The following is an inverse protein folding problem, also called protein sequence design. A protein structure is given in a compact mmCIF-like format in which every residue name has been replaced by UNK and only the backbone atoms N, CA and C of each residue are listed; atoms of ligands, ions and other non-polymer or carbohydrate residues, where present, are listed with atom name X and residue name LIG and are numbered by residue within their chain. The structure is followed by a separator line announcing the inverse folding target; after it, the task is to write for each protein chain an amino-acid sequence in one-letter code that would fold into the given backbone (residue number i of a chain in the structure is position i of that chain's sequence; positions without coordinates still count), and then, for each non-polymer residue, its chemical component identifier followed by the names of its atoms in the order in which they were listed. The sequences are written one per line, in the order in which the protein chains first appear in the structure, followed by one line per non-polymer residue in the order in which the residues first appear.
data_IF_724523585661
#
_entry.id   IF_724523585661
#
_cell.length_a   1.000
_cell.length_b   1.000
_cell.length_c   1.000
_cell.angle_alpha   90.00
_cell.angle_beta   90.00
_cell.angle_gamma   90.00
#
_symmetry.space_group_name_H-M   'P 1'
#
loop_
_entity.id
_entity.type
_entity.pdbx_description
1 polymer ?
#
# COMPACT_ATOMS: atom_id res chain seq x y z
N UNK A 1 25.56 -1.46 10.20
CA UNK A 1 25.32 -2.68 11.00
C UNK A 1 26.81 -2.47 12.09
N UNK A 2 26.90 -1.70 13.00
CA UNK A 2 28.02 -1.83 14.10
C UNK A 2 28.40 -2.96 14.68
N UNK A 3 29.26 -3.82 14.92
CA UNK A 3 29.09 -4.99 16.21
C UNK A 3 30.22 -4.66 16.43
N UNK A 4 29.49 -4.51 18.68
CA UNK A 4 31.08 -4.74 19.12
C UNK A 4 31.51 -5.60 18.91
N UNK A 5 32.96 -6.05 19.57
CA UNK A 5 33.66 -7.33 19.25
C UNK A 5 33.21 -8.29 20.25
N UNK A 6 33.28 -9.60 19.43
CA UNK A 6 33.23 -10.62 20.93
C UNK A 6 34.16 -10.96 21.73
N UNK A 7 33.81 -10.10 22.89
CA UNK A 7 34.67 -10.10 24.27
C UNK A 7 34.40 -9.01 25.32
N UNK A 8 33.05 -7.90 24.75
CA UNK A 8 32.35 -7.56 26.03
C UNK A 8 31.26 -8.10 26.38
N UNK A 9 31.77 -8.57 27.75
CA UNK A 9 30.42 -8.96 28.66
C UNK A 9 29.16 -8.52 29.00
N UNK A 10 27.71 -9.17 29.43
CA UNK A 10 26.52 -8.32 28.92
C UNK A 10 26.22 -7.39 30.19
N UNK A 11 27.04 -7.40 30.76
CA UNK A 11 27.18 -6.71 32.14
C UNK A 11 26.93 -4.91 32.27
N UNK A 12 27.10 -4.98 30.69
CA UNK A 12 27.44 -2.93 30.68
C UNK A 12 26.50 -2.27 29.16
N UNK A 13 25.33 -2.99 29.30
CA UNK A 13 24.88 -2.62 27.86
C UNK A 13 24.03 -0.85 27.98
N UNK A 14 24.42 -0.41 28.95
CA UNK A 14 24.17 1.53 28.91
C UNK A 14 25.35 1.70 28.70
N UNK A 15 27.21 1.46 29.03
CA UNK A 15 27.89 1.92 28.17
C UNK A 15 28.15 1.62 26.73
N UNK A 16 27.52 0.35 26.21
CA UNK A 16 27.45 -0.57 25.11
C UNK A 16 26.60 0.92 24.38
N UNK A 17 25.53 1.07 24.99
CA UNK A 17 24.60 1.88 24.21
C UNK A 17 25.06 3.43 24.17
N UNK A 18 25.69 4.33 25.16
CA UNK A 18 26.47 5.34 25.10
C UNK A 18 27.64 5.55 24.58
N UNK A 19 28.59 4.67 23.40
CA UNK A 19 29.63 4.62 23.52
C UNK A 19 28.88 4.48 21.72
N UNK A 20 28.02 3.44 21.81
CA UNK A 20 27.29 3.02 20.80
C UNK A 20 26.52 4.48 20.01
N UNK A 21 26.07 5.18 20.85
CA UNK A 21 25.64 6.69 20.15
C UNK A 21 26.12 7.61 19.48
N UNK A 22 27.42 7.96 20.32
CA UNK A 22 28.65 8.60 20.11
C UNK A 22 29.31 8.67 18.81
N UNK A 23 29.16 7.15 18.28
CA UNK A 23 30.16 6.50 17.02
C UNK A 23 28.92 7.05 16.08
N UNK A 24 27.21 6.67 16.11
CA UNK A 24 26.30 6.67 15.57
C UNK A 24 26.35 8.39 15.27
N UNK A 25 26.43 9.38 16.58
CA UNK A 25 26.34 10.81 15.71
C UNK A 25 27.45 11.37 15.25
N UNK A 26 28.44 10.78 15.28
CA UNK A 26 29.93 10.93 14.29
C UNK A 26 29.47 10.85 13.15
N UNK A 27 29.19 9.31 12.60
CA UNK A 27 28.90 8.99 11.46
C UNK A 27 27.52 9.65 10.82
N UNK A 28 26.92 10.18 11.72
CA UNK A 28 25.45 10.56 11.10
C UNK A 28 26.33 12.37 10.64
N UNK A 29 26.73 13.06 11.20
CA UNK A 29 27.51 14.07 10.78
C UNK A 29 28.14 13.95 9.65
N UNK A 30 29.15 12.99 9.90
CA UNK A 30 30.02 12.41 8.37
C UNK A 30 29.30 12.62 7.40
N UNK A 31 28.33 11.67 7.08
CA UNK A 31 26.97 11.34 6.27
C UNK A 31 26.59 12.66 5.82
N UNK A 32 26.14 13.65 6.86
CA UNK A 32 24.55 14.50 6.55
C UNK A 32 25.36 15.70 6.17
N UNK A 33 26.52 16.58 7.40
CA UNK A 33 26.82 17.53 7.40
C UNK A 33 28.16 17.78 6.12
N UNK A 34 29.29 16.68 6.67
CA UNK A 34 30.07 16.86 5.39
C UNK A 34 30.09 15.85 4.66
N UNK A 35 29.28 15.58 3.94
CA UNK A 35 28.55 14.98 2.35
C UNK A 35 29.61 13.97 2.46
N UNK A 36 30.15 13.17 2.67
CA UNK A 36 31.13 11.95 2.86
C UNK A 36 30.45 11.32 1.13
N UNK A 37 29.19 10.44 1.25
CA UNK A 37 28.93 10.06 0.17
C UNK A 37 28.07 10.75 -0.86
N UNK A 38 28.25 12.02 -0.84
CA UNK A 38 27.29 13.39 -1.36
C UNK A 38 26.20 13.60 -0.91
N UNK A 39 25.19 14.27 -1.14
CA UNK A 39 24.14 14.71 -0.39
C UNK A 39 23.04 13.86 -0.21
N UNK A 40 23.02 13.46 1.41
CA UNK A 40 21.86 12.55 2.11
C UNK A 40 20.51 12.66 1.81
N UNK A 41 19.94 12.40 1.21
CA UNK A 41 18.34 12.57 0.93
C UNK A 41 17.27 11.96 1.88
N UNK A 42 17.71 11.26 2.56
CA UNK A 42 17.17 10.20 3.73
C UNK A 42 18.05 9.24 4.73
N UNK A 43 18.06 9.24 6.38
CA UNK A 43 18.86 8.35 6.98
C UNK A 43 17.66 7.30 7.85
N UNK A 44 17.71 6.17 8.12
CA UNK A 44 16.90 5.32 8.99
C UNK A 44 18.05 4.45 9.16
N UNK A 45 17.78 3.91 10.87
CA UNK A 45 18.37 3.02 11.87
C UNK A 45 17.60 1.83 11.58
N UNK A 46 18.02 1.08 11.73
CA UNK A 46 16.93 -0.32 12.23
C UNK A 46 18.77 -1.18 13.38
N UNK A 47 17.77 -1.87 14.29
CA UNK A 47 18.61 -2.47 15.39
C UNK A 47 18.22 -3.92 14.71
N UNK A 48 18.81 -4.88 14.15
CA UNK A 48 18.21 -6.18 13.91
C UNK A 48 19.70 -7.15 14.49
N UNK A 49 19.58 -8.37 15.90
CA UNK A 49 20.33 -8.96 15.62
C UNK A 49 20.20 -10.91 14.70
N UNK A 50 20.81 -11.10 13.90
CA UNK A 50 20.51 -12.09 12.86
C UNK A 50 22.19 -12.98 12.91
N UNK A 51 22.07 -14.20 13.55
CA UNK A 51 22.91 -14.72 12.85
C UNK A 51 22.80 -15.49 11.82
N UNK A 52 24.24 -15.68 11.10
CA UNK A 52 24.10 -15.10 9.43
C UNK A 52 24.23 -17.42 9.28
N UNK A 53 24.66 -17.78 10.18
CA UNK A 53 25.25 -19.25 10.14
C UNK A 53 23.71 -20.08 10.27
N UNK A 54 23.38 -21.37 9.40
CA UNK A 54 22.68 -22.11 9.52
C UNK A 54 22.41 -23.52 8.70
N UNK A 55 22.50 -24.93 9.55
CA UNK A 55 22.71 -25.73 9.04
C UNK A 55 24.37 -25.75 8.36
N UNK A 56 24.96 -25.33 9.41
CA UNK A 56 26.90 -25.40 8.80
C UNK A 56 26.69 -24.81 7.52
N UNK A 57 26.12 -23.77 6.62
CA UNK A 57 25.73 -22.99 5.64
C UNK A 57 25.51 -21.35 6.14
N UNK A 58 26.39 -20.57 5.19
CA UNK A 58 26.21 -19.02 5.32
C UNK A 58 24.83 -18.49 4.76
N UNK A 59 23.69 -18.41 5.25
CA UNK A 59 22.42 -18.04 4.77
C UNK A 59 22.63 -17.05 4.42
N UNK A 60 23.42 -16.25 3.99
CA UNK A 60 24.42 -14.91 3.21
C UNK A 60 24.71 -15.41 1.68
N UNK A 61 24.97 -16.49 2.04
CA UNK A 61 25.69 -17.55 0.60
C UNK A 61 27.36 -17.16 0.63
N UNK A 62 27.62 -17.03 1.78
CA UNK A 62 29.73 -16.72 2.23
C UNK A 62 29.80 -18.54 1.70
N UNK A 63 30.84 -18.54 1.15
CA UNK A 63 31.56 -17.95 0.25
C UNK A 63 31.05 -17.47 -1.01
N UNK A 64 31.44 -16.25 -1.28
CA UNK A 64 31.39 -15.39 -2.84
C UNK A 64 31.85 -16.00 -3.27
N UNK A 65 31.50 -16.15 -5.09
CA UNK A 65 32.29 -16.46 -5.98
C UNK A 65 32.85 -14.96 -6.54
N UNK A 66 34.44 -15.92 -6.99
CA UNK A 66 35.29 -14.39 -7.65
C UNK A 66 35.04 -14.02 -8.66
N UNK A 67 35.29 -12.95 -8.77
CA UNK A 67 34.84 -12.09 -10.31
C UNK A 67 35.58 -10.30 -10.23
N UNK A 68 35.88 -10.60 -11.86
CA UNK A 68 36.74 -9.67 -12.18
C UNK A 68 36.66 -8.21 -12.32
N UNK A 69 35.25 -8.18 -11.91
CA UNK A 69 34.63 -6.57 -12.05
C UNK A 69 33.19 -6.40 -10.96
N UNK A 70 32.74 -5.21 -10.89
CA UNK A 70 31.68 -5.37 -10.02
C UNK A 70 30.58 -4.62 -10.88
N UNK A 71 28.78 -5.47 -11.25
CA UNK A 71 28.47 -5.30 -11.61
C UNK A 71 26.63 -5.71 -10.83
N UNK A 72 25.41 -5.13 -11.65
CA UNK A 72 24.35 -5.28 -11.08
C UNK A 72 23.44 -7.04 -11.10
N UNK A 73 23.29 -7.49 -11.17
CA UNK A 73 22.92 -8.64 -11.47
C UNK A 73 21.58 -8.62 -12.09
N UNK A 74 20.48 -9.68 -12.54
CA UNK A 74 19.74 -9.41 -12.88
C UNK A 74 18.39 -9.03 -11.86
N UNK A 75 18.94 -9.36 -11.13
CA UNK A 75 17.57 -8.96 -9.86
C UNK A 75 18.06 -7.42 -9.10
N UNK A 76 18.88 -6.80 -9.60
CA UNK A 76 19.63 -5.55 -9.11
C UNK A 76 20.48 -5.79 -7.73
N UNK A 77 20.81 -6.52 -7.61
CA UNK A 77 22.33 -6.79 -6.29
C UNK A 77 23.47 -6.44 -7.03
N UNK A 78 23.85 -5.55 -5.85
CA UNK A 78 25.55 -5.83 -6.49
C UNK A 78 26.35 -6.70 -6.15
N UNK A 79 26.87 -7.58 -7.29
CA UNK A 79 27.91 -7.96 -7.29
C UNK A 79 29.27 -7.78 -7.31
N UNK A 80 29.84 -7.34 -6.10
CA UNK A 80 31.41 -6.77 -6.03
C UNK A 80 32.36 -7.79 -6.67
N UNK A 81 33.59 -7.14 -7.29
CA UNK A 81 34.80 -7.45 -8.05
C UNK A 81 35.26 -7.82 -6.18
N UNK A 82 35.94 -9.33 -6.72
CA UNK A 82 36.56 -10.22 -5.86
C UNK A 82 37.75 -10.91 -6.70
N UNK A 83 39.37 -10.44 -6.58
CA UNK A 83 40.39 -10.96 -7.40
C UNK A 83 40.56 -12.11 -6.68
N UNK A 84 40.93 -13.15 -7.67
CA UNK A 84 41.69 -14.42 -6.44
C UNK A 84 43.06 -13.83 -6.29
N UNK A 85 43.53 -13.88 -4.83
CA UNK A 85 44.73 -13.73 -3.87
C UNK A 85 45.45 -14.69 -3.34
N UNK A 86 46.30 -14.47 -3.60
CA UNK A 86 47.02 -15.84 -2.73
C UNK A 86 47.50 -15.07 -1.00
N UNK A 87 46.45 -14.60 -0.33
CA UNK A 87 46.33 -13.92 0.79
C UNK A 87 45.14 -14.36 1.38
N UNK A 88 45.32 -14.97 2.45
CA UNK A 88 44.39 -15.99 3.52
C UNK A 88 44.62 -15.86 4.69
N UNK A 89 43.96 -15.88 6.12
CA UNK A 89 43.64 -15.34 7.08
C UNK A 89 42.95 -16.97 8.12
N UNK A 90 43.97 -18.00 8.69
CA UNK A 90 43.02 -18.80 9.32
C UNK A 90 42.73 -17.80 10.81
N UNK A 91 41.43 -18.34 10.89
CA UNK A 91 40.63 -18.32 12.16
C UNK A 91 39.46 -19.69 12.12
N UNK A 92 39.96 -20.14 13.56
CA UNK A 92 39.25 -21.30 14.35
C UNK A 92 39.68 -22.25 13.06
N UNK A 93 40.63 -22.83 12.52
CA UNK A 93 41.46 -23.78 12.03
C UNK A 93 40.40 -23.44 10.09
N UNK A 94 40.03 -22.20 10.25
CA UNK A 94 39.06 -21.98 9.15
C UNK A 94 40.24 -21.29 7.89
N UNK A 95 40.32 -21.85 6.86
CA UNK A 95 41.25 -20.73 5.71
C UNK A 95 40.24 -19.77 5.62
N UNK A 96 40.36 -18.59 5.56
CA UNK A 96 39.64 -17.18 4.93
C UNK A 96 39.98 -16.65 4.21
N UNK A 97 39.70 -16.32 2.98
CA UNK A 97 40.64 -15.62 1.91
C UNK A 97 39.28 -14.19 1.68
N UNK A 98 39.23 -13.67 1.06
CA UNK A 98 38.38 -12.21 0.28
C UNK A 98 37.16 -12.65 -0.12
N UNK A 99 36.70 -13.85 -0.33
CA UNK A 99 35.53 -14.79 -0.41
C UNK A 99 34.41 -14.54 0.92
N UNK A 100 34.67 -14.77 1.95
CA UNK A 100 34.46 -14.59 3.10
C UNK A 100 33.94 -12.85 3.48
N UNK A 101 34.66 -11.79 2.59
CA UNK A 101 34.74 -10.34 3.36
C UNK A 101 33.30 -10.18 2.57
N UNK A 102 32.63 -8.97 3.54
CA UNK A 102 32.05 -8.56 3.66
C UNK A 102 31.88 -6.90 3.44
N UNK A 103 31.48 -6.55 1.92
CA UNK A 103 31.57 -5.27 1.51
C UNK A 103 31.41 -4.10 2.41
N UNK A 104 32.91 -3.48 2.70
CA UNK A 104 33.11 -1.99 3.34
C UNK A 104 33.82 -1.13 3.00
N UNK A 105 33.48 0.09 3.58
CA UNK A 105 34.45 1.48 3.37
C UNK A 105 35.77 1.37 3.88
N UNK A 106 36.86 1.52 3.07
CA UNK A 106 37.94 1.24 4.05
C UNK A 106 38.47 2.29 5.00
N UNK A 107 37.70 3.79 4.97
CA UNK A 107 38.13 5.02 5.67
C UNK A 107 37.07 4.85 6.75
N UNK A 108 36.03 4.71 6.68
CA UNK A 108 34.76 4.05 7.33
C UNK A 108 35.61 2.94 8.77
N UNK A 109 36.21 2.04 7.95
CA UNK A 109 36.40 0.53 9.16
C UNK A 109 37.64 1.42 10.05
N UNK A 110 38.47 2.13 9.41
CA UNK A 110 39.96 2.61 9.97
C UNK A 110 39.08 3.33 11.14
N UNK A 111 38.36 4.70 10.48
CA UNK A 111 38.06 5.66 11.41
C UNK A 111 36.96 5.43 12.45
N UNK A 112 36.17 4.55 12.45
CA UNK A 112 34.96 3.88 13.50
C UNK A 112 35.72 2.28 14.18
N UNK A 113 36.77 1.93 14.01
CA UNK A 113 37.60 0.96 14.35
C UNK A 113 36.52 -0.51 14.27
N UNK A 114 35.59 -0.22 13.07
CA UNK A 114 34.51 -1.54 13.32
C UNK A 114 34.31 -1.81 12.14
N UNK A 115 33.53 -2.75 11.89
CA UNK A 115 33.38 -3.36 10.15
C UNK A 115 31.81 -2.72 10.50
N UNK A 116 31.85 -1.77 8.82
CA UNK A 116 30.62 -1.38 8.32
C UNK A 116 30.09 -2.38 7.08
N UNK A 117 29.27 -2.86 7.01
CA UNK A 117 28.53 -3.15 5.88
C UNK A 117 27.93 -2.40 4.95
N UNK A 118 28.37 -1.78 3.90
CA UNK A 118 27.92 -1.03 3.07
C UNK A 118 27.78 -1.75 1.74
N UNK A 119 26.51 -1.49 1.33
CA UNK A 119 25.43 -2.11 0.15
C UNK A 119 25.20 -0.80 -0.81
N UNK A 120 25.54 -0.55 -2.24
CA UNK A 120 25.08 -0.19 -3.11
C UNK A 120 23.60 -0.01 -3.73
N UNK A 121 22.31 0.47 -3.36
CA UNK A 121 20.99 0.04 -3.65
C UNK A 121 20.91 0.80 -5.17
N UNK A 122 20.64 0.37 -6.26
CA UNK A 122 20.21 0.80 -7.62
C UNK A 122 19.48 0.46 -8.10
N UNK A 123 18.51 -0.23 -7.27
CA UNK A 123 17.10 -1.14 -8.17
C UNK A 123 15.52 -0.96 -7.01
N UNK A 124 14.44 -0.40 -7.53
CA UNK A 124 13.67 -1.03 -7.00
C UNK A 124 13.17 -1.85 -6.00
N UNK A 125 13.48 -3.40 -6.31
CA UNK A 125 13.70 -4.20 -5.35
C UNK A 125 14.57 -4.30 -4.50
N UNK A 126 15.73 -3.15 -4.40
CA UNK A 126 16.50 -2.96 -3.20
C UNK A 126 16.06 -1.95 -2.22
N UNK A 127 14.85 -1.18 -2.60
CA UNK A 127 14.29 -0.04 -1.79
C UNK A 127 12.83 -0.73 -1.48
N UNK A 128 12.37 -1.72 -1.56
CA UNK A 128 11.20 -2.39 -1.24
C UNK A 128 12.14 -3.13 -0.09
N UNK A 129 13.30 -4.01 0.13
CA UNK A 129 14.37 -4.64 0.95
C UNK A 129 14.52 -3.32 2.27
N UNK A 130 15.15 -1.81 1.95
CA UNK A 130 14.99 -0.53 3.15
C UNK A 130 13.61 -0.55 3.39
N UNK A 131 12.79 -0.54 3.05
CA UNK A 131 11.69 -0.52 3.66
C UNK A 131 10.86 -1.19 4.66
N UNK A 132 11.17 -2.97 3.81
CA UNK A 132 10.99 -4.01 4.77
C UNK A 132 11.47 -3.84 6.29
N UNK A 133 13.08 -3.68 6.12
CA UNK A 133 13.47 -3.77 7.66
C UNK A 133 13.06 -2.11 8.42
N UNK A 134 12.38 -1.18 7.99
CA UNK A 134 11.94 -0.28 8.61
C UNK A 134 10.60 -0.10 8.63
N UNK A 135 9.39 -1.28 8.28
CA UNK A 135 7.95 -1.72 8.87
C UNK A 135 7.68 -2.56 9.19
N UNK A 136 9.20 -3.62 8.91
CA UNK A 136 8.95 -5.29 9.54
C UNK A 136 8.36 -4.72 10.67
N UNK A 137 7.28 -5.13 11.29
CA UNK A 137 7.09 -5.65 12.80
C UNK A 137 7.90 -5.77 13.74
N UNK A 138 7.56 -5.33 14.87
CA UNK A 138 8.43 -6.24 16.04
C UNK A 138 8.21 -7.46 16.11
N UNK A 139 9.31 -8.11 16.73
CA UNK A 139 8.93 -9.83 17.38
C UNK A 139 8.17 -9.73 18.05
N UNK A 140 7.25 -10.51 18.23
CA UNK A 140 6.21 -11.13 19.24
C UNK A 140 6.87 -12.37 20.07
N UNK A 141 6.55 -12.32 21.29
CA UNK A 141 6.98 -13.82 21.82
C UNK A 141 5.64 -13.83 22.71
N UNK A 142 4.82 -14.97 22.14
CA UNK A 142 3.60 -15.85 23.08
C UNK A 142 4.26 -16.36 24.32
N UNK A 143 3.56 -16.13 25.12
CA UNK A 143 4.06 -15.96 26.89
C UNK A 143 2.60 -17.35 27.65
N UNK A 144 2.88 -18.23 28.18
CA UNK A 144 1.92 -19.16 28.51
C UNK A 144 2.03 -19.11 30.03
N UNK A 145 0.99 -18.29 30.86
CA UNK A 145 0.93 -17.74 32.10
C UNK A 145 0.41 -18.71 32.89
N UNK A 146 1.00 -20.03 33.55
CA UNK A 146 0.64 -20.91 33.96
C UNK A 146 0.82 -20.87 35.70
N UNK A 147 -0.20 -21.08 36.27
CA UNK A 147 0.06 -21.19 37.98
C UNK A 147 0.25 -22.49 38.32
N UNK A 148 1.40 -22.16 39.25
CA UNK A 148 2.32 -23.27 40.09
C UNK A 148 1.05 -24.72 41.01
N UNK A 149 0.21 -24.29 40.59
CA UNK A 149 -1.35 -25.21 41.33
C UNK A 149 -1.45 -26.09 40.49
N UNK A 150 -1.62 -25.46 38.83
CA UNK A 150 -2.61 -26.83 37.91
C UNK A 150 -1.53 -27.94 37.33
N UNK A 151 -0.10 -28.30 38.11
CA UNK A 151 0.16 -29.22 37.80
C UNK A 151 -0.69 -30.43 39.08
N UNK A 152 -0.91 -31.58 38.40
CA UNK A 152 -1.70 -32.60 38.48
C UNK A 152 -2.53 -32.49 39.58
N UNK A 153 -3.91 -32.80 39.18
CA UNK A 153 -4.97 -34.04 38.85
C UNK A 153 -5.74 -33.88 38.89
N UNK A 154 -6.57 -34.53 37.35
CA UNK A 154 -7.95 -34.62 37.04
C UNK A 154 -8.95 -34.80 38.24
N UNK A 155 -8.87 -33.89 39.07
CA UNK A 155 -9.62 -33.93 40.49
C UNK A 155 -11.40 -33.61 39.26
N UNK A 156 -12.51 -34.58 39.22
CA UNK A 156 -13.62 -34.21 38.94
C UNK A 156 -14.44 -33.85 39.91
N UNK A 157 -14.04 -32.60 40.46
CA UNK A 157 -14.64 -32.03 41.33
C UNK A 157 -16.00 -31.41 41.33
N UNK A 158 -17.34 -31.60 41.09
CA UNK A 158 -18.72 -31.77 41.11
C UNK A 158 -18.84 -30.32 40.83
N UNK A 159 -19.46 -30.36 39.51
CA UNK A 159 -20.64 -29.25 39.46
C UNK A 159 -20.74 -27.68 38.65
N UNK A 160 -19.60 -27.04 38.09
CA UNK A 160 -18.83 -26.66 37.29
C UNK A 160 -17.90 -26.64 36.31
N UNK A 161 -18.12 -27.07 35.39
CA UNK A 161 -16.62 -27.14 34.33
C UNK A 161 -16.25 -25.21 34.93
N UNK A 162 -14.89 -25.02 35.28
CA UNK A 162 -14.06 -24.15 34.81
C UNK A 162 -13.74 -23.77 33.73
N UNK A 163 -14.94 -22.66 32.81
CA UNK A 163 -14.82 -22.45 31.19
C UNK A 163 -12.91 -21.51 31.27
N UNK A 164 -11.90 -22.13 30.64
CA UNK A 164 -10.58 -21.94 30.54
C UNK A 164 -10.73 -21.00 29.48
N UNK A 165 -10.64 -19.69 29.89
CA UNK A 165 -10.66 -18.60 29.08
C UNK A 165 -8.87 -18.67 28.48
N UNK A 166 -9.33 -19.50 27.68
CA UNK A 166 -7.95 -19.51 26.09
C UNK A 166 -7.23 -18.05 26.04
N UNK A 167 -7.59 -17.32 25.85
CA UNK A 167 -7.37 -15.59 25.34
C UNK A 167 -6.43 -15.03 26.73
N UNK A 168 -6.86 -15.86 27.98
CA UNK A 168 -6.67 -14.88 29.02
C UNK A 168 -5.20 -15.62 29.93
N UNK A 169 -4.91 -16.87 28.61
CA UNK A 169 -3.65 -17.81 29.37
C UNK A 169 -2.65 -17.37 28.54
N UNK A 170 -2.65 -16.78 27.52
CA UNK A 170 -1.23 -16.53 26.61
C UNK A 170 -1.49 -14.63 26.41
N UNK A 171 -0.07 -14.05 27.18
CA UNK A 171 0.22 -13.25 26.54
C UNK A 171 1.24 -13.06 25.57
N UNK A 172 0.43 -12.40 24.35
CA UNK A 172 1.14 -11.54 23.19
C UNK A 172 2.16 -10.29 23.39
N UNK A 173 3.36 -10.70 23.88
CA UNK A 173 4.39 -9.47 24.05
C UNK A 173 5.55 -9.18 22.84
N UNK A 174 5.56 -7.53 22.80
CA UNK A 174 6.20 -7.08 22.00
C UNK A 174 7.61 -7.70 22.63
N UNK A 175 8.92 -8.54 21.90
CA UNK A 175 10.56 -8.56 22.40
C UNK A 175 11.01 -7.19 22.53
N UNK A 176 11.65 -6.75 23.54
CA UNK A 176 12.39 -5.85 23.54
C UNK A 176 14.47 -6.46 24.10
N UNK A 177 15.26 -6.25 23.23
CA UNK A 177 16.35 -6.43 23.47
C UNK A 177 16.82 -5.34 24.90
N UNK A 178 17.95 -5.64 25.27
CA UNK A 178 18.56 -5.20 26.69
C UNK A 178 18.77 -3.40 25.97
N UNK A 179 19.88 -3.75 24.85
CA UNK A 179 20.11 -2.73 23.97
C UNK A 179 19.37 -1.45 23.65
N UNK A 180 18.09 -1.98 23.36
CA UNK A 180 16.43 -1.09 23.08
C UNK A 180 15.94 -0.64 23.84
N UNK A 181 16.01 -1.41 25.06
CA UNK A 181 15.45 -1.21 26.91
C UNK A 181 16.46 0.10 26.96
N UNK A 182 17.95 -0.25 26.89
CA UNK A 182 18.60 1.11 27.54
C UNK A 182 18.34 2.04 26.52
N UNK A 183 18.27 1.84 25.44
CA UNK A 183 18.26 3.10 24.44
C UNK A 183 16.93 4.13 24.68
N UNK A 184 15.77 3.67 25.06
CA UNK A 184 14.16 4.07 26.07
C UNK A 184 14.71 4.28 26.77
N UNK A 185 15.62 3.78 27.79
CA UNK A 185 15.57 4.20 29.20
C UNK A 185 16.57 5.44 29.34
N UNK A 186 17.55 5.65 28.07
CA UNK A 186 18.24 6.76 28.33
C UNK A 186 17.64 7.79 27.32
N UNK A 187 16.40 8.35 27.15
CA UNK A 187 15.47 8.79 26.37
C UNK A 187 15.66 9.01 24.63
N UNK A 188 17.17 8.16 24.38
CA UNK A 188 17.02 8.33 23.25
C UNK A 188 16.09 8.49 22.20
N UNK A 189 15.92 8.63 20.90
CA UNK A 189 15.11 8.89 19.70
C UNK A 189 15.29 7.64 19.04
N UNK A 190 14.44 6.65 18.98
CA UNK A 190 14.02 5.31 18.52
C UNK A 190 13.73 5.51 16.64
N UNK A 191 12.71 6.38 16.35
CA UNK A 191 12.59 7.34 14.87
C UNK A 191 12.29 8.09 14.93
N UNK A 192 12.70 8.45 13.78
CA UNK A 192 12.24 10.12 13.67
C UNK A 192 11.95 10.11 12.10
N UNK A 193 11.03 10.71 11.98
CA UNK A 193 9.87 10.46 10.61
C UNK A 193 9.62 12.24 10.17
N UNK A 194 10.08 12.85 8.94
CA UNK A 194 10.29 14.16 9.00
C UNK A 194 9.61 14.08 7.34
N UNK A 195 8.59 14.88 7.09
CA UNK A 195 7.41 15.50 7.69
C UNK A 195 7.21 14.59 8.79
N UNK A 196 5.76 15.25 9.72
CA UNK A 196 5.13 14.62 10.76
C UNK A 196 4.29 14.18 9.57
N UNK A 197 3.37 12.71 10.19
CA UNK A 197 2.05 12.46 9.37
C UNK A 197 1.16 12.39 10.10
N UNK A 198 -0.10 12.88 10.12
CA UNK A 198 -0.92 13.08 10.78
C UNK A 198 -2.53 12.26 10.35
N UNK A 199 -2.88 11.12 10.70
CA UNK A 199 -3.75 10.46 10.58
C UNK A 199 -5.39 11.19 10.62
N UNK A 200 -6.13 10.37 9.56
CA UNK A 200 -7.43 11.51 9.27
C UNK A 200 -8.34 10.30 9.35
N UNK A 201 -9.21 10.01 9.95
CA UNK A 201 -10.32 8.98 10.18
C UNK A 201 -11.18 8.93 8.75
N UNK A 202 -11.63 8.38 8.44
CA UNK A 202 -12.71 8.46 7.56
C UNK A 202 -14.03 7.70 7.70
N UNK A 203 -14.65 8.25 7.81
CA UNK A 203 -16.07 7.68 8.32
C UNK A 203 -17.63 8.12 7.26
N UNK A 204 -18.54 7.34 7.29
CA UNK A 204 -19.95 7.60 6.66
C UNK A 204 -20.56 8.29 8.33
N UNK A 205 -21.82 9.19 7.68
CA UNK A 205 -22.67 9.63 9.05
C UNK A 205 -22.78 8.57 9.82
N UNK A 206 -22.52 9.25 11.11
CA UNK A 206 -23.40 7.86 12.18
C UNK A 206 -21.78 6.36 12.05
N UNK A 207 -21.30 6.35 10.85
CA UNK A 207 -20.23 5.50 11.11
C UNK A 207 -18.73 5.74 11.95
N UNK A 208 -18.81 6.98 13.04
CA UNK A 208 -17.80 7.21 13.87
C UNK A 208 -17.34 6.22 14.47
N UNK A 209 -15.82 5.77 14.46
CA UNK A 209 -15.15 4.76 15.63
C UNK A 209 -15.25 5.01 17.34
N UNK A 210 -15.53 4.90 18.04
CA UNK A 210 -15.46 5.01 19.70
C UNK A 210 -14.44 4.26 20.01
N UNK A 211 -13.50 4.26 20.94
CA UNK A 211 -12.69 3.46 21.68
C UNK A 211 -13.16 3.71 23.08
N UNK A 212 -13.12 2.49 23.81
CA UNK A 212 -13.63 2.45 25.48
C UNK A 212 -12.43 1.90 26.21
N UNK A 213 -12.16 1.62 27.54
CA UNK A 213 -11.88 0.48 28.18
C UNK A 213 -13.28 -0.69 28.52
N UNK A 214 -12.57 -1.71 28.86
CA UNK A 214 -13.27 -3.00 29.35
C UNK A 214 -14.89 -2.14 30.72
N UNK A 215 -13.96 -1.27 31.59
CA UNK A 215 -14.49 -1.24 32.53
C UNK A 215 -15.18 0.38 32.41
N UNK A 216 -15.20 1.22 31.26
CA UNK A 216 -16.11 2.10 30.82
C UNK A 216 -17.59 2.03 31.23
N UNK A 217 -18.13 2.58 31.63
CA UNK A 217 -19.62 2.89 31.10
C UNK A 217 -20.03 3.02 30.09
N UNK A 218 -21.11 2.29 29.55
CA UNK A 218 -21.24 2.10 27.98
C UNK A 218 -21.76 3.50 27.82
N UNK A 219 -22.95 3.99 28.65
CA UNK A 219 -23.85 5.22 28.79
C UNK A 219 -23.20 6.07 28.30
N UNK A 220 -22.27 6.41 29.38
CA UNK A 220 -21.01 7.40 29.24
C UNK A 220 -20.57 7.67 28.28
N UNK A 221 -20.14 6.46 27.47
CA UNK A 221 -19.34 6.21 26.19
C UNK A 221 -20.22 6.76 25.17
N UNK A 222 -21.33 7.07 25.21
CA UNK A 222 -22.42 6.98 24.13
C UNK A 222 -22.59 8.19 24.56
N UNK A 223 -22.58 8.84 25.18
CA UNK A 223 -22.47 10.43 25.43
C UNK A 223 -21.34 10.81 25.26
N UNK A 224 -20.07 10.41 25.16
CA UNK A 224 -19.47 11.05 24.72
C UNK A 224 -19.00 10.81 23.54
N UNK A 225 -19.34 9.68 22.87
CA UNK A 225 -19.34 9.64 20.95
C UNK A 225 -20.03 10.51 20.64
N UNK A 226 -21.53 11.24 21.20
CA UNK A 226 -22.37 11.70 20.31
C UNK A 226 -21.98 13.43 20.75
N UNK A 227 -21.06 13.86 21.82
CA UNK A 227 -20.92 15.44 22.24
C UNK A 227 -19.62 15.44 21.27
N UNK A 228 -18.38 14.34 21.83
CA UNK A 228 -17.11 14.66 20.96
C UNK A 228 -16.74 14.14 19.00
N UNK A 229 -16.37 15.96 18.23
CA UNK A 229 -16.52 15.99 17.09
C UNK A 229 -15.51 14.58 16.72
N UNK A 230 -15.57 14.23 15.37
CA UNK A 230 -14.04 13.43 15.14
C UNK A 230 -13.12 14.54 14.41
N UNK A 231 -12.07 14.16 14.16
CA UNK A 231 -11.04 15.33 12.88
C UNK A 231 -12.35 15.58 11.80
N UNK A 232 -12.83 14.55 11.01
CA UNK A 232 -13.70 15.08 9.64
C UNK A 232 -14.81 16.12 10.65
N UNK A 233 -15.84 15.41 11.34
CA UNK A 233 -16.88 16.29 11.68
C UNK A 233 -16.12 17.79 11.86
N UNK A 234 -14.94 18.10 13.00
CA UNK A 234 -14.30 18.87 12.87
C UNK A 234 -13.93 20.19 11.92
N UNK A 235 -13.50 19.33 10.44
CA UNK A 235 -12.64 19.95 9.66
C UNK A 235 -14.40 20.42 8.89
N UNK A 236 -15.36 19.86 9.10
CA UNK A 236 -16.40 20.28 8.41
C UNK A 236 -16.80 21.94 9.10
N UNK A 237 -16.74 21.97 10.45
CA UNK A 237 -16.98 23.23 11.50
C UNK A 237 -16.05 23.93 10.67
N UNK A 238 -14.96 23.56 11.08
CA UNK A 238 -13.37 24.67 10.81
C UNK A 238 -13.84 25.26 9.17
N UNK A 239 -14.57 24.50 8.04
CA UNK A 239 -15.11 26.00 6.96
C UNK A 239 -16.17 26.29 7.20
N UNK A 240 -16.71 26.22 8.00
CA UNK A 240 -18.31 27.01 8.62
C UNK A 240 -17.57 28.69 8.83
N UNK A 241 -16.40 28.32 9.76
CA UNK A 241 -15.72 29.12 10.96
C UNK A 241 -14.85 30.39 10.31
N UNK A 242 -13.65 29.02 9.53
CA UNK A 242 -12.85 29.86 9.06
C UNK A 242 -12.69 30.26 7.50
N UNK A 243 -12.35 30.99 7.07
CA UNK A 243 -12.35 31.25 5.38
C UNK A 243 -11.57 30.62 5.06
N UNK A 244 -10.25 30.69 5.25
CA UNK A 244 -8.81 30.20 4.75
C UNK A 244 -9.05 28.74 5.31
N UNK A 245 -9.18 28.02 6.04
CA UNK A 245 -9.63 26.32 5.80
C UNK A 245 -9.96 25.97 4.32
N UNK A 246 -10.98 26.66 3.82
CA UNK A 246 -11.80 26.08 2.60
C UNK A 246 -11.06 26.17 1.66
N UNK A 247 -9.37 26.03 1.60
CA UNK A 247 -8.64 26.15 0.83
C UNK A 247 -8.00 24.86 0.24
N UNK A 248 -8.11 24.20 2.06
CA UNK A 248 -7.89 22.57 1.91
C UNK A 248 -8.58 21.66 1.60
N UNK A 249 -8.11 20.77 0.93
CA UNK A 249 -8.67 18.96 0.88
C UNK A 249 -9.08 18.54 2.78
N UNK A 250 -9.13 17.76 2.56
CA UNK A 250 -9.45 17.05 4.30
C UNK A 250 -7.82 16.61 4.13
N UNK A 251 -7.37 15.96 2.99
CA UNK A 251 -6.06 15.26 3.33
C UNK A 251 -4.97 16.60 3.33
N UNK A 252 -5.12 17.35 3.12
CA UNK A 252 -4.37 18.60 2.91
C UNK A 252 -4.35 19.55 3.88
N UNK A 253 -5.36 19.46 5.03
CA UNK A 253 -5.82 19.89 5.77
C UNK A 253 -4.50 20.27 6.88
N UNK A 254 -3.65 19.25 7.66
CA UNK A 254 -2.84 19.31 8.38
C UNK A 254 -1.74 20.02 8.41
N UNK A 255 -1.49 20.52 6.91
CA UNK A 255 -0.49 21.22 6.08
C UNK A 255 -0.65 22.61 6.79
N UNK A 256 -2.14 23.38 6.76
CA UNK A 256 -2.66 24.37 7.20
C UNK A 256 -3.33 24.61 9.01
N UNK A 257 -3.37 23.44 9.39
CA UNK A 257 -4.02 23.21 10.45
C UNK A 257 -3.60 22.29 11.84
N UNK A 258 -3.69 22.27 12.94
CA UNK A 258 -3.01 21.73 13.98
C UNK A 258 -4.40 21.00 14.73
N UNK A 259 -4.29 19.97 15.08
CA UNK A 259 -6.19 19.20 15.70
C UNK A 259 -5.63 19.39 17.29
N UNK A 260 -6.42 19.26 17.96
CA UNK A 260 -6.12 19.99 18.95
C UNK A 260 -7.09 18.63 19.85
N UNK A 261 -6.81 18.06 20.53
CA UNK A 261 -7.51 16.46 20.64
C UNK A 261 -8.29 16.89 21.81
N UNK A 262 -8.11 17.69 22.91
CA UNK A 262 -8.81 17.99 23.83
C UNK A 262 -10.19 18.86 23.78
N UNK A 263 -10.09 19.93 23.24
CA UNK A 263 -11.26 20.45 22.26
C UNK A 263 -11.90 19.54 21.25
N UNK A 264 -11.08 18.78 20.69
CA UNK A 264 -11.73 18.29 19.88
C UNK A 264 -11.80 19.18 18.25
N UNK A 265 -11.57 20.03 17.98
CA UNK A 265 -10.92 21.09 17.35
C UNK A 265 -9.94 21.43 16.18
N UNK A 266 -9.70 22.27 15.21
CA UNK A 266 -8.78 22.12 14.15
C UNK A 266 -8.83 23.87 15.00
N UNK A 267 -6.99 24.31 15.14
CA UNK A 267 -6.38 25.51 14.87
C UNK A 267 -5.72 25.56 14.05
N UNK A 268 -5.55 27.25 13.60
CA UNK A 268 -4.45 27.43 12.38
C UNK A 268 -3.39 27.07 13.06
N UNK A 269 -2.08 26.18 12.15
CA UNK A 269 -1.26 26.17 12.41
C UNK A 269 0.10 27.04 12.08
N UNK A 270 0.78 27.34 13.56
CA UNK A 270 1.93 28.56 13.79
C UNK A 270 3.56 28.01 13.17
N UNK A 271 3.71 26.56 13.39
CA UNK A 271 4.69 25.55 13.08
C UNK A 271 4.69 24.60 12.69
N UNK A 272 5.99 24.32 11.40
CA UNK A 272 6.40 23.02 11.27
C UNK A 272 5.40 22.41 10.10
N UNK A 273 5.73 21.50 9.31
CA UNK A 273 5.69 20.72 8.19
C UNK A 273 4.73 19.66 8.79
N UNK A 274 3.65 19.74 8.64
CA UNK A 274 2.73 18.11 8.91
C UNK A 274 1.97 17.82 7.16
N UNK A 275 1.99 16.41 6.90
CA UNK A 275 1.31 16.01 6.02
C UNK A 275 0.07 14.93 6.78
N UNK A 276 -1.09 14.98 5.83
CA UNK A 276 -2.44 14.91 6.17
C UNK A 276 -2.29 12.90 5.48
N UNK A 277 -2.33 11.96 5.78
CA UNK A 277 -2.71 10.67 5.58
C UNK A 277 -4.24 10.44 5.88
N UNK A 278 -5.29 10.14 4.88
CA UNK A 278 -6.60 9.40 5.13
C UNK A 278 -6.29 7.85 5.81
N UNK A 279 -7.17 7.62 6.15
CA UNK A 279 -7.01 6.12 6.49
C UNK A 279 -7.64 5.22 5.40
N UNK A 280 -6.84 4.14 5.04
CA UNK A 280 -7.03 2.97 4.28
C UNK A 280 -8.45 2.94 4.23
N UNK A 281 -8.88 2.90 3.06
CA UNK A 281 -10.93 2.33 2.60
C UNK A 281 -10.57 1.37 1.69
N UNK A 282 -10.70 0.31 2.17
CA UNK A 282 -10.94 -0.54 0.72
C UNK A 282 -11.95 -0.78 -0.18
N UNK A 283 -11.53 -0.67 -1.36
CA UNK A 283 -12.41 -0.72 -2.47
C UNK A 283 -13.90 -0.47 -2.28
N UNK A 284 -14.15 -2.37 -1.17
CA UNK A 284 -15.31 -3.08 -0.88
C UNK A 284 -15.70 -2.29 -0.72
N UNK A 285 -15.15 -1.42 0.53
CA UNK A 285 -15.80 -0.68 1.70
C UNK A 285 -17.44 0.59 1.02
N UNK A 286 -17.88 0.12 0.10
CA UNK A 286 -19.23 0.88 -0.11
C UNK A 286 -18.64 2.39 -0.53
N UNK A 287 -19.73 2.89 0.51
CA UNK A 287 -19.88 4.73 0.64
C UNK A 287 -18.68 5.33 1.41
N UNK A 288 -17.88 4.14 1.82
CA UNK A 288 -16.99 5.14 3.03
C UNK A 288 -15.78 5.03 1.70
N UNK A 289 -15.49 4.25 0.83
CA UNK A 289 -14.72 4.46 -0.30
C UNK A 289 -14.75 5.72 -1.32
N UNK A 290 -16.05 5.63 -1.56
CA UNK A 290 -16.14 7.17 -2.63
C UNK A 290 -16.46 8.20 -1.87
N UNK A 291 -17.19 8.55 -0.31
CA UNK A 291 -16.45 9.56 0.56
C UNK A 291 -14.80 9.92 0.32
N UNK A 292 -14.14 8.61 0.88
CA UNK A 292 -12.53 9.03 0.64
C UNK A 292 -12.27 9.46 -0.56
N UNK A 293 -12.60 9.05 -1.86
CA UNK A 293 -11.99 10.15 -3.53
C UNK A 293 -12.77 11.02 -2.65
N UNK A 294 -14.31 11.53 -2.78
CA UNK A 294 -14.20 13.26 -2.32
C UNK A 294 -13.36 13.70 -1.61
N UNK A 295 -13.02 12.98 -0.53
CA UNK A 295 -12.34 14.08 0.52
C UNK A 295 -10.94 14.12 0.34
N UNK A 296 -10.66 13.82 -1.20
CA UNK A 296 -9.08 14.03 -1.95
C UNK A 296 -9.14 14.79 -2.86
N UNK A 297 -10.43 15.29 -3.29
CA UNK A 297 -10.37 16.40 -4.17
C UNK A 297 -11.40 17.54 -3.59
N UNK A 298 -12.14 17.18 -3.17
CA UNK A 298 -13.55 18.76 -2.47
C UNK A 298 -12.80 19.09 -1.19
N UNK A 299 -12.51 20.47 -1.76
CA UNK A 299 -12.00 21.33 -0.91
C UNK A 299 -13.24 22.01 -0.25
N UNK A 300 -12.71 22.99 1.13
CA UNK A 300 -13.95 23.61 2.10
C UNK A 300 -15.44 23.18 2.46
N UNK A 301 -15.55 21.79 1.84
CA UNK A 301 -17.34 21.41 2.55
C UNK A 301 -17.06 21.30 4.06
N UNK A 302 -18.61 21.54 4.34
CA UNK A 302 -18.56 22.25 5.60
C UNK A 302 -19.74 20.95 6.04
N UNK A 303 -20.04 20.09 5.32
CA UNK A 303 -20.95 19.23 5.56
C UNK A 303 -20.65 18.15 4.96
N UNK A 304 -21.48 16.46 4.97
CA UNK A 304 -21.08 15.60 4.24
C UNK A 304 -22.41 15.77 3.10
N UNK A 305 -23.56 16.80 3.49
CA UNK A 305 -24.27 16.86 2.13
C UNK A 305 -23.69 17.21 1.05
N UNK A 306 -22.88 18.44 1.60
CA UNK A 306 -21.60 18.88 0.46
C UNK A 306 -20.72 18.65 -0.04
N UNK A 307 -20.18 17.31 0.65
CA UNK A 307 -19.23 16.50 -0.23
C UNK A 307 -19.98 15.75 -1.48
N UNK A 308 -21.47 15.69 -1.34
CA UNK A 308 -22.30 15.32 -2.28
C UNK A 308 -23.03 16.04 -3.69
N UNK A 309 -22.69 17.65 -3.34
CA UNK A 309 -22.99 18.59 -3.59
C UNK A 309 -21.89 18.50 -4.84
N UNK A 310 -22.55 18.58 -6.38
CA UNK A 310 -21.63 19.04 -7.65
C UNK A 310 -22.73 20.00 -8.18
N UNK A 311 -21.67 20.63 -9.06
CA UNK A 311 -22.38 21.97 -9.60
C UNK A 311 -23.78 22.63 -9.37
N UNK A 312 -23.95 22.64 -7.82
CA UNK A 312 -25.29 22.82 -7.42
C UNK A 312 -25.81 21.73 -6.99
N UNK A 313 -26.11 20.90 -7.57
CA UNK A 313 -26.85 19.02 -7.09
C UNK A 313 -26.76 18.62 -6.79
N UNK A 314 -27.46 18.20 -5.62
CA UNK A 314 -27.16 17.15 -4.38
C UNK A 314 -27.61 15.89 -4.85
N UNK A 315 -26.74 15.36 -4.75
CA UNK A 315 -26.66 13.58 -5.38
C UNK A 315 -27.04 12.91 -4.32
N UNK A 316 -27.53 11.57 -4.01
CA UNK A 316 -28.08 10.83 -3.30
C UNK A 316 -27.18 10.09 -2.63
N UNK A 317 -26.00 9.50 -3.43
CA UNK A 317 -24.89 8.62 -2.80
C UNK A 317 -23.69 9.45 -3.20
N UNK A 318 -22.49 8.51 -2.40
CA UNK A 318 -21.04 9.54 -2.60
C UNK A 318 -20.88 8.62 -3.90
N UNK A 319 -21.36 7.74 -4.06
CA UNK A 319 -21.56 6.97 -5.65
C UNK A 319 -21.33 8.32 -6.94
N UNK A 320 -22.75 8.39 -6.73
CA UNK A 320 -23.41 9.45 -8.03
C UNK A 320 -22.16 10.77 -7.95
N UNK A 321 -22.41 11.41 -6.96
CA UNK A 321 -21.33 12.60 -6.69
C UNK A 321 -19.98 12.23 -7.69
N UNK A 322 -19.36 10.83 -7.14
CA UNK A 322 -17.84 10.95 -7.85
C UNK A 322 -18.13 10.75 -9.29
N UNK A 323 -18.86 10.10 -9.71
CA UNK A 323 -19.67 9.72 -11.28
C UNK A 323 -20.09 11.00 -11.77
N UNK A 324 -20.54 12.31 -10.79
CA UNK A 324 -20.61 13.20 -11.52
C UNK A 324 -19.36 14.14 -11.97
N UNK A 325 -18.77 13.85 -10.75
CA UNK A 325 -16.93 14.66 -10.73
C UNK A 325 -16.35 14.15 -12.09
N UNK A 326 -16.76 13.15 -12.75
CA UNK A 326 -15.77 11.69 -13.90
C UNK A 326 -14.63 11.54 -12.61
N UNK A 327 -14.42 11.17 -11.70
CA UNK A 327 -14.05 10.10 -10.78
C UNK A 327 -13.95 8.87 -11.01
N UNK A 328 -15.30 8.35 -11.33
CA UNK A 328 -15.24 6.81 -11.46
C UNK A 328 -14.69 6.69 -13.44
N UNK A 329 -14.55 5.64 -13.50
CA UNK A 329 -14.32 5.11 -15.00
C UNK A 329 -15.86 4.85 -15.46
N UNK A 330 -15.50 5.96 -16.36
CA UNK A 330 -17.19 5.33 -17.19
C UNK A 330 -16.58 5.31 -18.62
N UNK A 331 -17.55 4.64 -19.62
CA UNK A 331 -17.25 4.21 -20.98
C UNK A 331 -17.39 5.20 -22.03
N UNK A 332 -17.77 6.46 -21.75
CA UNK A 332 -17.71 7.70 -22.20
C UNK A 332 -16.89 7.95 -23.50
N UNK A 333 -16.02 7.85 -23.10
CA UNK A 333 -14.42 7.94 -24.14
C UNK A 333 -14.61 6.93 -24.99
N UNK A 334 -15.61 5.48 -25.07
CA UNK A 334 -15.76 4.42 -26.05
C UNK A 334 -17.18 4.80 -26.66
N UNK A 335 -18.09 5.43 -26.38
CA UNK A 335 -19.61 5.69 -26.87
C UNK A 335 -19.40 6.65 -27.80
N UNK A 336 -18.58 8.02 -27.25
CA UNK A 336 -18.01 8.98 -28.03
C UNK A 336 -16.85 8.54 -29.32
N UNK A 337 -16.11 7.41 -29.06
CA UNK A 337 -15.39 7.46 -30.38
C UNK A 337 -15.70 6.40 -31.65
N UNK A 338 -16.93 5.52 -30.84
CA UNK A 338 -17.62 4.55 -31.63
C UNK A 338 -18.83 5.87 -32.66
N UNK A 339 -19.57 6.65 -31.94
CA UNK A 339 -20.36 7.51 -32.67
C UNK A 339 -19.78 8.55 -33.64
N UNK A 340 -18.16 8.89 -32.77
CA UNK A 340 -17.59 10.03 -34.11
C UNK A 340 -17.66 8.71 -35.28
N UNK A 341 -16.69 7.62 -35.37
CA UNK A 341 -16.39 6.76 -36.28
C UNK A 341 -17.65 6.38 -37.35
N UNK A 342 -18.80 6.02 -36.71
CA UNK A 342 -19.72 6.35 -37.30
C UNK A 342 -20.18 6.94 -38.53
N UNK A 343 -19.81 7.92 -38.73
CA UNK A 343 -19.87 9.29 -39.87
C UNK A 343 -18.80 8.94 -41.18
N UNK A 344 -17.97 8.23 -40.63
CA UNK A 344 -16.56 8.07 -41.54
C UNK A 344 -16.41 6.43 -42.07
N UNK A 345 -16.43 5.81 -41.24
CA UNK A 345 -15.99 4.51 -41.35
C UNK A 345 -16.92 3.52 -41.58
N UNK A 346 -16.52 2.27 -42.56
CA UNK A 346 -17.14 1.07 -42.66
C UNK A 346 -17.81 0.14 -41.43
N UNK A 347 -18.99 -0.26 -41.81
CA UNK A 347 -19.60 -1.47 -40.80
C UNK A 347 -18.50 -2.27 -39.92
N UNK A 348 -17.74 -2.74 -41.50
CA UNK A 348 -16.68 -3.30 -40.53
C UNK A 348 -15.88 -3.41 -39.63
N UNK A 349 -15.27 -1.92 -40.01
CA UNK A 349 -14.02 -0.99 -39.51
C UNK A 349 -14.65 -0.89 -38.09
N UNK A 350 -15.57 -0.51 -37.92
CA UNK A 350 -16.89 -0.42 -36.56
C UNK A 350 -16.81 -1.62 -36.00
N UNK A 351 -17.24 -2.40 -36.24
CA UNK A 351 -17.26 -4.06 -35.61
C UNK A 351 -15.59 -4.38 -35.33
N UNK A 352 -14.47 -3.95 -35.75
CA UNK A 352 -12.93 -4.26 -35.39
C UNK A 352 -12.57 -3.59 -34.42
N UNK A 353 -12.74 -1.86 -34.75
CA UNK A 353 -12.64 -1.21 -33.21
C UNK A 353 -13.60 -1.40 -31.90
N UNK A 354 -15.01 -1.69 -32.10
CA UNK A 354 -15.34 -2.44 -31.05
C UNK A 354 -15.01 -3.31 -30.11
N UNK A 355 -14.20 -4.49 -31.04
CA UNK A 355 -13.69 -5.66 -30.66
C UNK A 355 -12.10 -5.14 -29.90
N UNK A 356 -11.92 -4.44 -30.52
CA UNK A 356 -10.05 -3.69 -30.13
C UNK A 356 -10.44 -3.00 -28.59
N UNK A 357 -11.76 -2.33 -28.44
CA UNK A 357 -12.42 -1.63 -27.26
C UNK A 357 -12.32 -2.92 -25.73
N UNK A 358 -13.48 -3.74 -26.22
CA UNK A 358 -13.60 -4.72 -25.27
C UNK A 358 -12.11 -5.71 -25.21
N UNK A 359 -11.13 -5.47 -25.83
CA UNK A 359 -9.98 -6.64 -25.55
C UNK A 359 -9.19 -5.96 -24.96
N UNK A 360 -8.68 -4.74 -25.44
CA UNK A 360 -7.57 -3.77 -24.74
C UNK A 360 -8.35 -2.62 -23.90
N UNK A 361 -9.73 -2.33 -23.74
CA UNK A 361 -9.72 -1.57 -22.91
C UNK A 361 -10.44 -2.23 -21.95
N UNK A 362 -10.24 -1.23 -20.25
CA UNK A 362 -11.14 -1.23 -19.29
C UNK A 362 -12.59 -0.79 -19.41
N UNK A 363 -13.69 -1.60 -20.29
CA UNK A 363 -14.94 -1.26 -20.37
C UNK A 363 -15.82 -1.64 -19.25
N UNK A 364 -16.67 -0.68 -18.57
CA UNK A 364 -17.18 -0.75 -17.59
C UNK A 364 -18.76 -1.52 -17.65
N UNK A 365 -19.29 -1.33 -18.88
CA UNK A 365 -20.50 -2.13 -19.49
C UNK A 365 -20.14 -2.79 -20.72
N UNK A 366 -20.03 -3.28 -21.01
CA UNK A 366 -19.90 -4.14 -22.11
C UNK A 366 -21.06 -4.30 -23.09
N UNK A 367 -22.21 -4.04 -22.29
CA UNK A 367 -23.64 -4.52 -22.65
C UNK A 367 -24.21 -3.16 -23.49
N UNK A 368 -24.11 -2.27 -22.73
CA UNK A 368 -24.83 -1.05 -23.26
C UNK A 368 -24.05 -0.19 -24.32
N UNK A 369 -22.14 -0.66 -24.24
CA UNK A 369 -21.97 0.12 -25.72
C UNK A 369 -22.45 -0.72 -26.61
N UNK A 370 -22.71 -2.29 -26.46
CA UNK A 370 -23.36 -3.02 -27.79
C UNK A 370 -24.39 -2.14 -28.07
N UNK A 371 -25.43 -2.29 -26.93
CA UNK A 371 -27.32 -1.55 -27.26
C UNK A 371 -27.01 -0.70 -27.43
N UNK A 372 -26.00 0.60 -27.82
CA UNK A 372 -26.37 2.29 -28.05
C UNK A 372 -25.39 2.12 -29.64
N UNK A 373 -25.07 1.13 -30.10
CA UNK A 373 -24.27 1.37 -31.34
C UNK A 373 -24.57 0.23 -32.36
N UNK A 374 -24.62 -0.79 -31.87
CA UNK A 374 -25.10 -2.20 -32.46
C UNK A 374 -25.20 -1.77 -34.25
N UNK A 375 -26.39 -0.85 -34.49
CA UNK A 375 -27.31 -0.61 -35.90
C UNK A 375 -26.24 -0.15 -36.36
N UNK A 376 -24.78 1.02 -36.32
CA UNK A 376 -23.75 0.93 -37.21
C UNK A 376 -22.85 0.05 -37.34
N UNK A 377 -22.88 -0.65 -36.39
CA UNK A 377 -22.05 -2.11 -37.31
C UNK A 377 -22.94 -3.15 -37.95
N UNK A 378 -23.90 -3.13 -37.91
CA UNK A 378 -24.69 -4.08 -38.64
C UNK A 378 -25.36 -3.58 -40.41
N UNK A 379 -24.99 -2.35 -40.30
CA UNK A 379 -25.56 -1.85 -41.96
C UNK A 379 -25.49 -2.51 -42.95
N UNK A 380 -24.08 -3.39 -43.15
CA UNK A 380 -23.48 -3.81 -44.26
C UNK A 380 -24.20 -5.00 -44.09
N UNK A 381 -24.60 -6.01 -43.67
CA UNK A 381 -25.33 -6.97 -43.16
C UNK A 381 -26.48 -7.04 -44.06
N UNK A 382 -27.58 -7.37 -44.20
CA UNK A 382 -28.44 -6.99 -45.27
C UNK A 382 -27.86 -7.25 -46.69
N UNK A 383 -26.96 -6.49 -46.48
CA UNK A 383 -26.55 -6.33 -48.33
C UNK A 383 -25.28 -7.52 -48.51
N UNK A 384 -24.80 -7.63 -47.80
CA UNK A 384 -24.05 -9.13 -47.75
C UNK A 384 -24.51 -10.23 -47.86
N UNK A 385 -25.51 -10.75 -47.19
CA UNK A 385 -26.51 -11.47 -46.97
C UNK A 385 -27.05 -12.02 -48.42
N UNK A 386 -27.98 -10.70 -49.02
CA UNK A 386 -28.50 -10.97 -50.33
C UNK A 386 -27.52 -11.47 -51.15
N UNK A 387 -26.12 -10.54 -51.55
CA UNK A 387 -24.83 -10.80 -52.14
C UNK A 387 -24.89 -12.46 -51.94
N UNK A 388 -24.77 -13.11 -50.77
CA UNK A 388 -24.22 -14.12 -50.81
C UNK A 388 -25.37 -15.51 -50.71
N UNK A 389 -26.27 -14.95 -50.96
CA UNK A 389 -27.68 -15.75 -50.90
C UNK A 389 -28.16 -15.82 -52.70
N UNK A 390 -28.02 -14.86 -53.35
CA UNK A 390 -28.55 -14.51 -54.51
C UNK A 390 -30.02 -14.02 -54.48
N UNK A 391 -30.68 -13.79 -53.23
CA UNK A 391 -31.95 -13.63 -53.23
C UNK A 391 -32.23 -11.68 -52.83
N UNK A 392 -32.57 -10.88 -53.73
CA UNK A 392 -32.52 -9.55 -53.34
C UNK A 392 -33.68 -9.12 -52.96
N UNK A 393 -34.85 -10.19 -52.51
CA UNK A 393 -35.35 -9.92 -52.00
C UNK A 393 -35.57 -10.19 -50.29
N UNK A 394 -34.62 -10.30 -49.91
CA UNK A 394 -34.24 -10.93 -48.42
C UNK A 394 -34.36 -9.79 -47.62
N UNK A 395 -35.18 -10.50 -46.47
CA UNK A 395 -35.26 -9.08 -45.27
C UNK A 395 -35.13 -10.00 -44.25
N UNK A 396 -34.17 -9.06 -43.19
CA UNK A 396 -34.40 -9.75 -41.91
C UNK A 396 -34.61 -8.63 -40.99
N UNK A 397 -34.45 -9.03 -39.82
CA UNK A 397 -35.13 -8.49 -38.64
C UNK A 397 -34.17 -8.04 -37.65
N UNK A 398 -34.44 -6.95 -36.69
CA UNK A 398 -33.12 -6.53 -35.58
C UNK A 398 -32.71 -7.65 -34.84
N UNK A 399 -33.36 -8.68 -34.87
CA UNK A 399 -33.03 -9.80 -34.05
C UNK A 399 -31.62 -10.54 -35.05
N UNK A 400 -32.09 -10.87 -36.28
CA UNK A 400 -31.20 -11.45 -37.37
C UNK A 400 -30.15 -10.62 -37.48
N UNK A 401 -29.94 -9.07 -37.52
CA UNK A 401 -29.34 -8.42 -37.89
C UNK A 401 -27.95 -7.91 -36.95
N UNK A 402 -28.63 -8.18 -35.35
CA UNK A 402 -27.81 -8.31 -34.48
C UNK A 402 -27.28 -9.81 -34.23
N UNK A 403 -27.62 -11.03 -34.18
CA UNK A 403 -27.02 -12.12 -34.53
C UNK A 403 -26.06 -12.32 -35.43
N UNK A 404 -26.20 -11.77 -36.75
CA UNK A 404 -25.45 -11.79 -37.96
C UNK A 404 -23.77 -11.29 -37.33
N UNK A 405 -24.29 -9.14 -36.79
CA UNK A 405 -23.21 -8.85 -36.53
C UNK A 405 -22.59 -9.45 -35.37
N UNK A 406 -22.92 -9.85 -34.39
CA UNK A 406 -22.20 -10.77 -33.24
C UNK A 406 -21.45 -11.54 -33.91
N UNK A 407 -22.23 -12.57 -34.49
CA UNK A 407 -21.17 -13.65 -35.49
C UNK A 407 -19.55 -13.39 -36.03
N UNK A 408 -20.07 -11.99 -36.73
CA UNK A 408 -19.15 -11.11 -37.39
C UNK A 408 -17.70 -10.49 -36.51
N UNK A 409 -18.48 -10.30 -35.24
CA UNK A 409 -17.82 -9.83 -33.69
C UNK A 409 -17.05 -11.24 -33.09
N UNK A 410 -17.79 -12.16 -33.18
CA UNK A 410 -17.28 -13.34 -32.39
C UNK A 410 -16.13 -13.63 -33.71
N UNK A 411 -15.83 -13.76 -34.71
CA UNK A 411 -14.60 -14.15 -35.88
C UNK A 411 -13.91 -12.62 -35.38
N UNK A 412 -14.19 -12.04 -35.31
CA UNK A 412 -12.83 -11.12 -34.47
C UNK A 412 -12.03 -11.12 -33.67
N UNK A 413 -12.80 -11.59 -32.45
CA UNK A 413 -12.70 -12.07 -31.62
C UNK A 413 -11.65 -13.41 -31.57
N UNK A 414 -11.95 -14.19 -32.27
CA UNK A 414 -11.37 -15.37 -32.18
C UNK A 414 -9.66 -15.61 -32.73
N UNK A 415 -9.81 -14.53 -34.01
CA UNK A 415 -8.58 -13.63 -34.04
C UNK A 415 -7.77 -13.36 -33.04
N UNK A 416 -7.94 -12.88 -32.15
CA UNK A 416 -7.17 -12.42 -31.12
C UNK A 416 -7.27 -13.31 -29.78
N UNK A 417 -7.56 -14.55 -29.90
CA UNK A 417 -7.99 -15.65 -28.79
C UNK A 417 -9.02 -15.45 -27.89
N UNK A 418 -10.02 -14.68 -28.15
CA UNK A 418 -10.97 -14.36 -27.37
C UNK A 418 -12.01 -14.70 -28.17
N UNK A 419 -13.53 -14.95 -27.02
CA UNK A 419 -14.67 -15.35 -27.33
C UNK A 419 -15.50 -14.50 -26.62
N UNK A 420 -16.94 -14.46 -27.30
CA UNK A 420 -18.03 -13.50 -26.80
C UNK A 420 -18.07 -14.23 -25.29
N UNK A 421 -18.06 -15.35 -25.25
CA UNK A 421 -18.06 -16.59 -23.66
C UNK A 421 -17.26 -15.75 -22.96
N UNK A 422 -16.03 -14.89 -23.12
CA UNK A 422 -14.91 -14.68 -22.43
C UNK A 422 -15.93 -13.10 -21.71
N UNK A 423 -17.00 -12.51 -22.25
CA UNK A 423 -18.13 -11.51 -21.79
C UNK A 423 -19.31 -12.03 -21.12
N UNK A 424 -19.28 -12.02 -20.02
CA UNK A 424 -20.54 -12.81 -19.48
C UNK A 424 -21.73 -12.01 -19.42
N UNK A 425 -21.59 -10.77 -19.72
CA UNK A 425 -22.99 -9.65 -20.36
C UNK A 425 -23.81 -10.39 -21.40
N UNK A 426 -22.52 -11.34 -22.34
CA UNK A 426 -23.28 -11.74 -23.79
C UNK A 426 -23.81 -13.00 -23.90
N UNK A 427 -24.12 -13.58 -22.49
CA UNK A 427 -24.62 -14.77 -22.74
C UNK A 427 -26.21 -15.18 -22.93
N UNK A 428 -26.73 -13.88 -22.62
CA UNK A 428 -28.01 -13.96 -23.36
C UNK A 428 -28.77 -13.66 -24.24
N UNK A 429 -27.49 -13.05 -25.44
CA UNK A 429 -27.31 -12.94 -26.57
C UNK A 429 -27.51 -13.82 -27.54
N UNK A 430 -28.73 -14.37 -28.00
CA UNK A 430 -28.55 -15.50 -29.28
C UNK A 430 -26.94 -15.31 -30.18
N UNK A 431 -26.13 -16.07 -30.00
CA UNK A 431 -24.81 -16.84 -30.89
C UNK A 431 -25.48 -17.60 -31.36
N UNK A 432 -25.87 -17.69 -32.64
CA UNK A 432 -26.22 -18.23 -33.78
C UNK A 432 -24.72 -19.23 -33.44
N UNK A 433 -24.97 -20.88 -33.22
CA UNK A 433 -24.08 -22.06 -33.25
C UNK A 433 -23.40 -22.44 -35.00
#
# INVERSE_FOLDING_TARGET
MIRPNEGMTPHLSDVVTRVFKMKLDQLVDLIKNKNYFGRCIGLMYDFSYSPCMANGKCIRHFPKRYNGHTFFDDCGFPVYRRRRMNRVVEKNKISLDNQFVVPYNRDLLIRFQCHMNLEVCNNSRSLKYLFKYCLKGHDNATMLIQRKKDNLVSQKSKGKEQCLDEVKHYLDGRYVCASEAAWRILGFDIHYRFPSVERLPVHVPGGKTVSFKVNDNLEEVAEKANSRKSKLEAWFIANKTIPSARDYTYQDFPRGFTWLSGSCKWKIRERGIVVGRLTEVHASSGDAFFLRMLLLRIKGATSFKELRTVNGQVYSSFKEACDALGLLKDDNQWHAALKENSHSAFPQQIRSMFVHILTNCPVADPLRLWEEHWTTMSDDILYSKRKASGNQNLTLGDEDLMNYTLAEIEKLLNEVGKSLKDFPVFYNLPVVE
#
